data_IF_162306012428
#
_entry.id   IF_162306012428
#
_cell.length_a   1.000
_cell.length_b   1.000
_cell.length_c   1.000
_cell.angle_alpha   90.00
_cell.angle_beta   90.00
_cell.angle_gamma   90.00
#
_symmetry.space_group_name_H-M   'P 1'
#
loop_
_entity.id
_entity.type
_entity.pdbx_description
1 polymer ?
#
# COMPACT_ATOMS: atom_id res chain seq x y z
N UNK A 1 -11.21 21.24 -4.79
CA UNK A 1 -10.26 20.57 -3.57
C UNK A 1 -10.70 20.84 -2.36
N UNK A 2 -11.42 19.80 -1.89
CA UNK A 2 -11.91 19.52 0.18
C UNK A 2 -11.03 18.97 1.00
N UNK A 3 -9.82 18.88 0.91
CA UNK A 3 -8.79 18.32 1.60
C UNK A 3 -8.90 19.47 2.78
N UNK A 4 -9.11 18.57 4.22
CA UNK A 4 -8.98 19.86 5.30
C UNK A 4 -7.55 19.88 5.71
N UNK A 5 -6.33 19.07 5.65
CA UNK A 5 -5.04 19.51 5.56
C UNK A 5 -4.29 19.07 4.30
N UNK A 6 -2.73 19.39 4.47
CA UNK A 6 -2.00 19.07 3.04
C UNK A 6 -1.66 17.73 2.86
N UNK A 7 -2.24 17.27 1.96
CA UNK A 7 -1.23 15.71 1.60
C UNK A 7 -0.78 15.33 0.31
N UNK A 8 0.66 15.06 0.59
CA UNK A 8 1.80 15.34 0.11
C UNK A 8 1.91 13.64 -0.81
N UNK A 9 1.87 13.00 -0.53
CA UNK A 9 1.49 11.48 -0.98
C UNK A 9 1.74 10.29 0.39
N UNK A 10 1.27 9.26 -0.69
CA UNK A 10 1.99 7.89 0.65
C UNK A 10 3.68 7.96 0.63
N UNK A 11 3.52 7.61 2.09
CA UNK A 11 5.27 7.29 2.56
C UNK A 11 5.49 6.03 2.54
N UNK A 12 4.50 4.99 3.58
CA UNK A 12 5.15 3.40 3.82
C UNK A 12 3.18 2.81 3.94
N UNK A 13 4.12 1.39 3.92
CA UNK A 13 2.58 0.65 4.58
C UNK A 13 3.38 -0.30 5.54
N UNK A 14 2.62 -0.35 6.67
CA UNK A 14 3.54 -1.25 7.73
C UNK A 14 2.51 -2.20 8.36
N UNK A 15 3.13 -3.60 7.86
CA UNK A 15 2.66 -5.01 8.59
C UNK A 15 3.24 -5.44 9.90
N UNK A 16 2.30 -5.97 10.95
CA UNK A 16 2.07 -6.49 11.64
C UNK A 16 2.36 -8.20 11.73
N UNK A 17 3.01 -8.44 11.80
CA UNK A 17 3.54 -10.20 11.52
C UNK A 17 4.06 -10.88 12.58
N UNK A 18 4.09 -12.25 12.63
CA UNK A 18 4.48 -13.34 13.40
C UNK A 18 6.23 -13.35 13.66
N UNK A 19 6.57 -13.38 12.50
CA UNK A 19 7.85 -13.32 11.89
C UNK A 19 8.37 -12.28 10.52
N UNK A 20 9.12 -10.73 11.15
CA UNK A 20 9.42 -9.74 10.58
C UNK A 20 10.49 -10.11 9.31
N UNK A 21 11.19 -11.31 10.01
CA UNK A 21 12.46 -11.59 9.01
C UNK A 21 12.09 -12.66 8.19
N UNK A 22 12.05 -13.74 8.49
CA UNK A 22 11.05 -14.33 7.30
C UNK A 22 10.27 -13.84 6.79
N UNK A 23 8.91 -12.74 6.58
CA UNK A 23 8.10 -12.40 5.73
C UNK A 23 9.07 -11.05 4.93
N UNK A 24 9.90 -10.33 5.69
CA UNK A 24 10.64 -9.36 4.64
C UNK A 24 11.61 -10.02 3.99
N UNK A 25 12.02 -11.38 4.25
CA UNK A 25 13.48 -11.84 3.36
C UNK A 25 12.41 -12.45 2.18
N UNK A 26 10.76 -13.21 2.09
CA UNK A 26 10.42 -13.78 1.27
C UNK A 26 9.70 -12.33 0.37
N UNK A 27 8.99 -11.56 0.75
CA UNK A 27 8.80 -10.27 0.41
C UNK A 27 9.71 -9.83 -0.53
N UNK A 28 11.02 -9.51 -0.57
CA UNK A 28 12.20 -8.71 -0.95
C UNK A 28 12.73 -9.41 -2.07
N UNK A 29 12.40 -10.89 -1.78
CA UNK A 29 12.97 -11.64 -3.00
C UNK A 29 12.02 -11.72 -4.26
N UNK A 30 10.69 -11.75 -3.58
CA UNK A 30 9.44 -11.95 -4.61
C UNK A 30 9.08 -10.71 -5.69
N UNK A 31 8.91 -9.56 -4.65
CA UNK A 31 8.79 -8.37 -5.54
C UNK A 31 10.90 -7.30 -6.14
N UNK A 32 11.77 -8.51 -5.48
CA UNK A 32 12.87 -7.75 -6.43
C UNK A 32 13.14 -6.22 -5.71
N UNK A 33 12.61 -6.37 -4.46
CA UNK A 33 13.54 -5.09 -3.49
C UNK A 33 14.28 -5.17 -2.56
N UNK A 34 15.25 -4.34 -1.74
CA UNK A 34 16.08 -4.33 -1.03
C UNK A 34 15.66 -3.92 0.41
N UNK A 35 16.29 -4.60 1.60
CA UNK A 35 16.32 -3.46 2.82
C UNK A 35 16.62 -2.94 2.95
N UNK A 36 15.81 -1.62 3.14
CA UNK A 36 16.14 -0.18 3.50
C UNK A 36 16.91 0.41 5.23
N UNK A 37 16.18 -0.27 5.90
CA UNK A 37 16.59 -0.05 7.44
C UNK A 37 16.09 -1.44 8.27
N UNK A 38 16.65 -1.09 9.24
CA UNK A 38 15.81 -2.05 10.50
C UNK A 38 15.91 -1.18 11.79
N UNK A 39 15.67 -2.15 12.54
CA UNK A 39 15.39 -1.53 14.10
C UNK A 39 15.29 -3.00 14.94
N UNK A 40 16.31 -3.59 15.54
CA UNK A 40 15.48 -4.86 16.10
C UNK A 40 16.80 -5.04 17.33
N UNK A 41 16.84 -6.31 18.05
CA UNK A 41 18.28 -6.30 18.94
C UNK A 41 19.27 -6.10 18.94
N UNK A 42 19.66 -6.12 17.39
CA UNK A 42 21.20 -5.59 17.13
C UNK A 42 21.46 -3.91 16.63
N UNK A 43 20.22 -3.30 16.86
CA UNK A 43 20.39 -1.92 16.84
C UNK A 43 19.85 -1.44 17.80
N UNK A 44 19.71 -2.26 18.78
CA UNK A 44 18.97 -1.76 20.44
C UNK A 44 17.55 -1.80 20.49
N UNK A 45 16.91 -2.58 19.35
CA UNK A 45 15.49 -2.43 20.00
C UNK A 45 15.01 -3.65 20.74
N UNK A 46 14.58 -4.02 21.85
CA UNK A 46 14.38 -4.92 22.27
C UNK A 46 12.70 -5.21 23.17
N UNK A 47 11.60 -4.11 22.22
CA UNK A 47 10.28 -4.14 22.34
C UNK A 47 9.96 -4.49 21.26
N UNK A 48 10.52 -4.86 19.94
CA UNK A 48 10.24 -5.34 18.12
C UNK A 48 11.17 -5.62 17.34
N UNK A 49 11.11 -6.65 16.69
CA UNK A 49 12.13 -6.37 15.16
C UNK A 49 10.95 -5.50 14.17
N UNK A 50 11.83 -5.01 13.25
CA UNK A 50 10.91 -4.10 12.39
C UNK A 50 11.91 -4.10 11.03
N UNK A 51 11.80 -4.38 10.05
CA UNK A 51 12.67 -4.94 8.75
C UNK A 51 11.79 -3.83 7.59
N UNK A 52 12.19 -2.98 7.17
CA UNK A 52 11.99 -1.87 6.28
C UNK A 52 12.69 -2.22 4.37
N UNK A 53 12.10 -3.08 4.10
CA UNK A 53 12.29 -3.33 2.71
C UNK A 53 11.73 -2.14 1.70
N UNK A 54 12.22 -1.89 0.02
CA UNK A 54 11.49 -1.11 -0.73
C UNK A 54 12.63 -1.02 -2.16
N UNK A 55 11.42 -0.73 -3.14
CA UNK A 55 11.59 -0.06 -4.49
C UNK A 55 11.66 1.39 -4.75
N UNK A 56 12.04 1.96 -5.00
CA UNK A 56 11.91 3.29 -5.58
C UNK A 56 10.94 3.63 -4.39
N UNK A 57 9.70 4.51 -4.68
CA UNK A 57 9.26 5.14 -3.50
C UNK A 57 8.43 4.68 -2.66
N UNK A 58 8.50 3.36 -3.35
CA UNK A 58 7.65 1.86 -2.29
C UNK A 58 8.04 1.78 -1.36
N UNK A 59 8.14 1.70 0.13
CA UNK A 59 8.63 1.36 1.62
C UNK A 59 7.42 0.76 2.49
N UNK A 60 7.73 -0.58 2.76
CA UNK A 60 6.95 -1.86 3.23
C UNK A 60 7.74 -2.02 4.99
N UNK A 61 7.46 -1.57 5.99
CA UNK A 61 7.81 -2.18 7.24
C UNK A 61 6.89 -3.32 7.99
N UNK A 62 8.12 -4.62 7.97
CA UNK A 62 7.28 -5.49 8.65
C UNK A 62 7.98 -5.60 10.11
N UNK A 63 7.19 -5.66 11.00
CA UNK A 63 7.15 -5.47 12.47
C UNK A 63 6.48 -6.55 13.25
N UNK A 64 7.43 -7.16 13.74
CA UNK A 64 7.14 -8.20 15.02
C UNK A 64 7.54 -7.99 16.30
N UNK A 65 6.15 -8.45 17.51
CA UNK A 65 6.35 -7.92 18.85
C UNK A 65 7.60 -8.93 19.04
N UNK A 66 8.39 -8.56 20.21
CA UNK A 66 9.72 -9.63 21.21
C UNK A 66 8.51 -10.57 22.39
N UNK A 67 8.86 -11.05 23.06
CA UNK A 67 8.01 -12.09 23.78
C UNK A 67 7.91 -10.91 24.88
N UNK A 68 6.96 -10.92 25.82
CA UNK A 68 6.11 -10.11 26.41
C UNK A 68 7.21 -9.71 28.03
N UNK A 69 7.42 -10.48 28.17
CA UNK A 69 8.09 -11.19 29.57
C UNK A 69 9.80 -10.27 29.06
N UNK A 70 10.20 -10.19 27.91
CA UNK A 70 11.46 -9.67 28.06
C UNK A 70 11.52 -7.64 28.63
N UNK A 71 10.04 -7.40 28.72
CA UNK A 71 9.97 -6.39 28.79
C UNK A 71 9.72 -6.17 30.46
N UNK A 72 9.49 -6.50 30.95
CA UNK A 72 9.76 -7.12 32.44
C UNK A 72 10.75 -7.13 33.28
N UNK A 73 11.89 -7.75 32.83
CA UNK A 73 13.39 -7.68 33.36
C UNK A 73 13.99 -6.69 33.17
N UNK A 74 13.58 -5.64 32.00
CA UNK A 74 14.12 -4.20 32.33
C UNK A 74 13.75 -2.99 32.75
N UNK A 75 13.35 -3.49 34.35
CA UNK A 75 13.42 -2.02 35.62
C UNK A 75 14.47 -1.31 35.04
N UNK A 76 13.83 0.33 35.06
CA UNK A 76 14.79 1.44 35.58
C UNK A 76 15.15 2.46 34.73
N UNK A 77 15.75 1.18 33.69
CA UNK A 77 16.57 2.91 32.61
C UNK A 77 16.62 2.61 30.99
N UNK A 78 15.35 2.03 30.54
CA UNK A 78 15.60 1.70 28.85
C UNK A 78 14.40 2.10 28.72
N UNK A 79 13.89 3.40 28.64
CA UNK A 79 12.25 3.85 28.48
C UNK A 79 12.43 4.11 27.21
N UNK A 80 13.08 4.19 26.35
CA UNK A 80 13.04 5.38 25.20
C UNK A 80 13.76 4.56 23.49
N UNK A 81 13.34 3.40 23.94
CA UNK A 81 13.51 2.99 22.20
C UNK A 81 12.37 3.32 21.21
N UNK A 82 12.26 4.52 20.56
CA UNK A 82 11.16 5.15 20.15
C UNK A 82 11.65 4.99 18.53
N UNK A 83 11.50 3.59 18.10
CA UNK A 83 11.10 3.43 16.54
C UNK A 83 10.16 3.34 15.95
N UNK A 84 8.97 2.99 16.08
CA UNK A 84 7.66 2.58 15.87
C UNK A 84 6.45 3.37 17.04
N UNK A 85 6.13 4.47 16.77
CA UNK A 85 5.43 5.70 17.53
C UNK A 85 3.86 4.44 17.58
N UNK A 86 3.51 4.30 19.19
CA UNK A 86 2.86 3.84 19.47
C UNK A 86 2.65 1.86 19.83
N UNK A 87 3.91 1.52 19.44
CA UNK A 87 3.80 0.46 19.68
C UNK A 87 3.61 -0.19 20.89
N UNK A 88 2.81 -1.70 21.21
CA UNK A 88 2.53 -1.87 22.59
C UNK A 88 2.71 -3.56 21.67
N UNK A 89 3.54 -4.37 22.58
CA UNK A 89 3.58 -5.57 22.03
C UNK A 89 2.73 -7.11 22.38
N UNK A 90 1.75 -6.09 23.30
CA UNK A 90 0.35 -7.49 23.52
C UNK A 90 -0.55 -6.93 22.31
N UNK A 91 -1.12 -5.64 22.20
CA UNK A 91 -2.10 -5.18 21.24
C UNK A 91 -1.32 -5.73 19.69
N UNK A 92 0.41 -5.96 19.82
CA UNK A 92 0.47 -6.52 18.08
C UNK A 92 0.54 -8.33 18.32
N UNK A 93 0.48 -8.47 19.70
CA UNK A 93 0.16 -10.16 19.66
C UNK A 93 -1.03 -10.31 19.16
N UNK A 94 -2.20 -9.62 20.04
CA UNK A 94 -3.97 -9.56 19.96
C UNK A 94 -3.53 -9.56 18.22
N UNK A 95 -2.93 -8.53 17.54
CA UNK A 95 -3.30 -8.03 16.51
C UNK A 95 -3.34 -9.47 15.14
N UNK A 96 -2.30 -9.85 15.56
CA UNK A 96 -1.42 -11.05 15.19
C UNK A 96 -2.55 -12.23 14.70
N UNK A 97 -2.78 -12.58 16.17
CA UNK A 97 -3.71 -13.85 16.50
C UNK A 97 -4.97 -13.64 15.76
N UNK A 98 -5.31 -12.47 15.78
CA UNK A 98 -7.02 -12.18 15.04
C UNK A 98 -6.80 -12.10 13.63
N UNK A 99 -5.64 -11.36 12.74
CA UNK A 99 -5.59 -11.43 11.23
C UNK A 99 -4.44 -12.17 10.53
N UNK A 100 -3.21 -12.83 11.43
CA UNK A 100 -2.17 -12.66 10.51
C UNK A 100 -1.18 -12.01 10.25
N UNK A 101 -0.56 -12.20 9.35
CA UNK A 101 0.15 -11.20 8.86
C UNK A 101 -0.77 -10.06 7.73
N UNK A 102 -1.03 -8.93 8.27
CA UNK A 102 -1.62 -7.89 7.69
C UNK A 102 -1.65 -6.49 7.61
N UNK A 103 -2.21 -5.22 7.01
CA UNK A 103 -1.71 -3.98 7.30
C UNK A 103 -1.63 -3.52 8.51
N UNK A 104 -1.00 -2.80 9.20
CA UNK A 104 -1.27 -2.11 10.66
C UNK A 104 -1.73 -0.52 10.25
N UNK A 105 -0.90 -0.01 9.63
CA UNK A 105 -0.13 1.14 8.91
C UNK A 105 -0.70 1.63 7.59
N UNK A 106 -1.24 2.66 7.17
CA UNK A 106 -1.19 3.32 6.22
C UNK A 106 -0.62 4.49 6.32
N UNK A 107 0.70 4.92 5.96
CA UNK A 107 1.59 6.11 5.94
C UNK A 107 1.37 7.02 5.25
N UNK A 108 0.89 8.19 5.62
CA UNK A 108 1.08 9.07 4.45
C UNK A 108 1.54 10.54 5.03
N UNK A 109 2.52 11.15 3.93
CA UNK A 109 3.23 12.50 3.84
C UNK A 109 2.09 13.90 4.08
N UNK A 110 1.91 14.54 4.98
CA UNK A 110 1.54 15.76 4.98
C UNK A 110 2.59 16.59 5.42
N UNK A 111 1.77 18.08 5.11
CA UNK A 111 2.50 19.42 5.32
C UNK A 111 2.67 19.53 6.66
N UNK A 112 2.08 19.26 7.94
CA UNK A 112 1.89 19.45 8.79
C UNK A 112 0.67 18.03 9.66
N UNK A 113 1.89 17.65 10.53
CA UNK A 113 1.13 16.67 11.50
C UNK A 113 0.24 17.43 12.60
N UNK A 114 0.47 18.54 13.31
CA UNK A 114 -0.09 19.03 14.50
C UNK A 114 -1.60 19.71 14.17
N UNK A 115 -1.32 20.51 12.76
CA UNK A 115 -2.67 20.73 12.32
C UNK A 115 -3.17 19.75 11.84
N UNK A 116 -2.57 18.44 11.30
CA UNK A 116 -3.93 17.42 10.47
C UNK A 116 -5.10 17.08 11.63
N UNK A 117 -3.78 16.39 12.82
CA UNK A 117 -4.33 15.71 13.93
C UNK A 117 -5.89 16.21 14.29
N UNK A 118 -5.02 18.02 14.77
CA UNK A 118 -6.40 18.90 15.61
C UNK A 118 -7.38 18.91 14.30
N UNK A 119 -7.55 18.97 13.30
CA UNK A 119 -8.05 19.09 12.56
C UNK A 119 -8.90 18.05 12.18
N UNK A 120 -8.66 16.85 12.07
CA UNK A 120 -9.10 15.30 11.84
C UNK A 120 -10.06 14.33 13.25
N UNK A 121 -9.28 14.97 14.33
CA UNK A 121 -9.70 14.54 15.88
C UNK A 121 -10.96 15.42 16.34
N UNK A 122 -10.84 16.98 16.07
CA UNK A 122 -11.87 18.18 16.58
C UNK A 122 -12.74 18.46 15.62
N UNK A 123 -12.66 18.54 14.47
CA UNK A 123 -13.68 19.03 13.55
C UNK A 123 -13.93 17.79 12.10
N UNK A 124 -13.14 16.87 12.38
CA UNK A 124 -13.39 15.08 11.56
C UNK A 124 -14.32 13.88 12.59
N UNK A 125 -13.87 14.14 14.01
CA UNK A 125 -14.40 13.11 15.02
C UNK A 125 -13.50 11.97 14.68
N UNK A 126 -12.43 11.89 14.02
CA UNK A 126 -11.34 11.38 13.89
C UNK A 126 -11.30 10.43 15.52
N UNK A 127 -11.27 8.60 15.34
CA UNK A 127 -10.33 8.31 16.93
C UNK A 127 -8.68 8.42 16.70
N UNK A 128 -8.19 9.90 17.52
CA UNK A 128 -7.23 9.63 17.75
C UNK A 128 -6.21 8.43 18.41
N UNK A 129 -5.49 7.86 17.77
CA UNK A 129 -4.48 6.39 18.17
C UNK A 129 -3.59 7.10 19.08
N UNK A 130 -2.81 7.45 18.38
CA UNK A 130 -1.42 8.49 18.80
C UNK A 130 -1.33 9.68 18.51
N UNK A 131 -0.93 10.45 19.94
CA UNK A 131 -1.15 11.80 19.25
C UNK A 131 0.29 12.39 18.63
N UNK A 132 0.25 13.72 18.54
CA UNK A 132 1.54 14.12 17.36
C UNK A 132 2.91 14.33 18.36
N UNK A 133 3.45 13.54 17.87
CA UNK A 133 4.81 12.59 18.76
C UNK A 133 6.01 13.09 17.55
N UNK A 134 6.51 14.28 18.67
CA UNK A 134 8.54 13.44 17.87
C UNK A 134 9.07 13.16 18.10
N UNK A 135 9.21 12.00 16.79
CA UNK A 135 10.36 10.94 16.85
C UNK A 135 11.64 11.45 16.46
N UNK A 136 12.70 11.35 17.11
CA UNK A 136 14.10 11.93 16.83
C UNK A 136 15.09 10.75 16.94
N UNK A 137 16.02 11.10 16.34
CA UNK A 137 17.19 10.03 16.16
C UNK A 137 18.30 10.40 17.43
N UNK A 138 18.37 9.12 18.23
CA UNK A 138 19.21 8.88 19.33
C UNK A 138 20.75 9.80 19.27
N UNK A 139 21.48 9.65 18.04
CA UNK A 139 22.72 10.10 17.74
C UNK A 139 22.80 11.54 16.63
N UNK A 140 21.53 11.97 16.27
CA UNK A 140 21.42 12.98 15.56
C UNK A 140 19.99 13.93 16.06
N UNK A 141 19.98 14.35 16.41
CA UNK A 141 18.32 15.04 17.26
C UNK A 141 18.51 15.93 16.35
N UNK A 142 18.82 16.48 15.26
CA UNK A 142 18.46 17.05 13.68
C UNK A 142 17.54 15.74 12.99
N UNK A 143 18.16 14.71 13.03
CA UNK A 143 17.23 13.66 12.71
C UNK A 143 16.11 13.78 12.93
N UNK A 144 14.68 13.91 13.04
CA UNK A 144 13.40 14.18 13.19
C UNK A 144 12.34 14.21 12.59
N UNK A 145 11.00 13.32 12.68
CA UNK A 145 10.17 13.52 12.17
C UNK A 145 9.26 13.75 13.09
N UNK A 146 7.76 14.33 12.92
CA UNK A 146 6.14 14.74 13.70
C UNK A 146 5.72 13.28 13.36
N UNK A 147 4.98 12.64 14.09
CA UNK A 147 4.14 11.26 13.48
C UNK A 147 2.90 11.55 14.58
N UNK A 148 1.33 11.34 13.92
CA UNK A 148 0.72 10.54 14.29
C UNK A 148 -0.24 9.51 14.13
N UNK A 149 -1.14 8.89 14.80
CA UNK A 149 -2.27 8.24 14.15
C UNK A 149 -3.50 8.24 14.29
N UNK A 150 -3.94 8.48 13.21
CA UNK A 150 -5.50 7.98 13.67
C UNK A 150 -6.25 6.93 13.13
N UNK A 151 -7.72 6.56 13.87
CA UNK A 151 -8.22 5.12 13.25
C UNK A 151 -8.92 5.19 11.91
N UNK A 152 -8.31 3.99 10.98
CA UNK A 152 -9.21 4.29 9.63
C UNK A 152 -10.39 3.38 9.47
N UNK A 153 -10.26 1.70 9.45
CA UNK A 153 -11.20 1.24 9.56
C UNK A 153 -10.49 -0.53 10.20
N UNK A 154 -11.36 -0.87 11.07
CA UNK A 154 -11.18 -1.91 12.37
C UNK A 154 -9.72 -1.94 12.37
N UNK A 155 -8.64 -2.58 12.87
CA UNK A 155 -7.69 -2.11 13.27
C UNK A 155 -6.40 -1.48 12.98
N UNK A 156 -7.15 -1.01 11.71
CA UNK A 156 -6.06 -0.35 10.92
C UNK A 156 -6.40 1.43 10.93
N UNK A 157 -4.78 1.64 11.21
CA UNK A 157 -4.18 2.81 11.46
C UNK A 157 -4.02 3.86 10.33
N UNK A 158 -4.54 5.30 9.97
CA UNK A 158 -3.85 6.17 8.92
C UNK A 158 -2.68 7.19 10.00
N UNK A 159 -1.65 6.65 9.19
CA UNK A 159 -0.47 7.27 10.10
C UNK A 159 0.15 8.45 9.41
N UNK A 160 0.21 9.65 10.10
CA UNK A 160 0.39 10.92 9.01
C UNK A 160 1.92 11.17 9.65
N UNK A 161 2.72 11.78 8.48
CA UNK A 161 4.27 12.07 8.99
C UNK A 161 4.07 13.05 8.28
N UNK A 162 4.74 14.48 8.71
CA UNK A 162 6.30 15.51 8.60
C UNK A 162 7.35 15.97 8.58
N UNK A 163 8.32 16.05 7.96
CA UNK A 163 9.21 17.00 8.89
C UNK A 163 8.96 17.81 9.64
N UNK A 164 10.03 18.02 10.47
CA UNK A 164 9.87 19.08 11.92
C UNK A 164 9.57 20.59 11.50
N UNK A 165 10.24 21.31 10.51
CA UNK A 165 10.33 22.27 10.05
C UNK A 165 9.64 22.48 8.74
N UNK A 166 9.18 23.51 8.29
CA UNK A 166 8.00 23.96 7.20
C UNK A 166 8.90 23.84 5.99
N UNK A 167 8.78 22.77 5.22
CA UNK A 167 9.42 22.85 3.55
C UNK A 167 9.38 24.25 3.14
N UNK A 168 10.16 25.11 3.45
CA UNK A 168 9.83 26.53 2.51
C UNK A 168 10.32 26.17 0.83
N UNK A 169 9.15 25.84 0.28
CA UNK A 169 9.13 26.35 -1.68
C UNK A 169 10.43 27.48 -1.35
N UNK A 170 11.36 27.64 -1.55
CA UNK A 170 11.92 28.39 -2.38
C UNK A 170 12.09 28.72 -3.40
N UNK A 171 11.12 29.34 -4.01
CA UNK A 171 11.39 29.83 -5.59
C UNK A 171 12.58 30.65 -5.20
N UNK A 172 13.63 30.34 -6.71
CA UNK A 172 14.39 31.86 -6.81
C UNK A 172 14.38 32.26 -7.92
N UNK A 173 14.49 33.64 -8.12
CA UNK A 173 15.04 34.70 -9.43
C UNK A 173 16.21 34.76 -9.11
N UNK A 174 17.35 34.58 -10.12
CA UNK A 174 18.60 34.87 -10.52
C UNK A 174 19.70 35.51 -9.31
N UNK A 175 20.28 34.86 -8.35
CA UNK A 175 21.51 35.42 -7.91
C UNK A 175 21.49 34.27 -6.53
N UNK A 176 21.92 33.11 -6.66
CA UNK A 176 22.19 32.67 -5.60
C UNK A 176 21.67 32.08 -4.06
N UNK A 177 20.95 31.10 -4.18
CA UNK A 177 20.12 31.27 -2.69
C UNK A 177 20.80 29.84 -2.08
N UNK A 178 21.58 29.56 -1.27
CA UNK A 178 21.68 28.07 -0.56
C UNK A 178 20.27 28.23 0.38
N UNK A 179 20.13 27.55 0.18
CA UNK A 179 18.64 27.08 1.07
C UNK A 179 19.25 25.33 2.11
N UNK A 180 19.72 25.34 3.22
CA UNK A 180 19.72 24.10 4.05
C UNK A 180 18.79 24.38 4.52
N UNK A 181 17.60 22.71 3.63
CA UNK A 181 16.37 22.23 4.04
C UNK A 181 17.03 21.26 5.29
N UNK A 182 16.73 21.52 6.09
CA UNK A 182 17.13 20.47 7.32
C UNK A 182 16.34 19.65 7.50
N UNK A 183 15.50 18.52 5.76
CA UNK A 183 14.66 17.23 6.39
C UNK A 183 15.09 16.12 6.87
N UNK A 184 14.57 15.74 7.66
CA UNK A 184 14.98 14.19 7.80
C UNK A 184 15.77 13.45 6.27
N UNK A 185 16.45 12.82 6.33
CA UNK A 185 17.87 12.23 5.35
C UNK A 185 17.42 10.60 5.63
N UNK A 186 17.17 10.26 6.94
CA UNK A 186 17.02 8.34 7.02
C UNK A 186 16.37 7.60 5.76
N UNK A 187 16.30 6.35 5.62
CA UNK A 187 15.46 5.84 4.46
C UNK A 187 14.29 5.62 4.70
N UNK A 188 13.67 5.78 6.20
CA UNK A 188 12.14 5.26 6.59
C UNK A 188 11.70 6.04 8.02
N UNK A 189 12.42 5.87 9.62
CA UNK A 189 11.91 6.66 10.90
C UNK A 189 13.19 6.84 11.48
N UNK A 190 13.42 8.24 11.92
CA UNK A 190 14.63 7.87 13.28
C UNK A 190 14.37 6.59 13.91
N UNK A 191 15.81 6.45 14.94
CA UNK A 191 16.23 5.44 14.99
C UNK A 191 16.12 4.00 14.12
N UNK A 192 15.65 3.73 13.24
CA UNK A 192 16.39 2.96 12.37
C UNK A 192 17.29 2.74 11.95
N UNK A 193 17.90 1.78 11.92
CA UNK A 193 19.54 1.89 11.41
C UNK A 193 19.68 1.38 9.00
N UNK A 194 19.59 2.37 8.81
CA UNK A 194 20.40 2.15 7.57
C UNK A 194 21.03 1.15 7.03
N UNK A 195 20.34 0.48 5.99
CA UNK A 195 21.37 -0.70 5.09
C UNK A 195 21.84 0.19 4.35
N UNK A 196 23.57 0.24 4.62
CA UNK A 196 24.62 1.09 3.42
C UNK A 196 24.65 0.03 2.28
N UNK A 197 24.37 -0.88 1.81
CA UNK A 197 24.12 -1.59 1.22
C UNK A 197 23.02 -1.50 -0.18
N UNK A 198 23.75 -0.46 -1.05
CA UNK A 198 23.06 -0.07 -2.69
C UNK A 198 22.72 -0.97 -3.23
N UNK A 199 22.68 -2.30 -3.07
CA UNK A 199 22.33 -3.57 -3.62
C UNK A 199 23.10 -4.48 -4.81
N UNK A 200 24.25 -3.15 -5.24
CA UNK A 200 25.29 -3.43 -6.29
C UNK A 200 26.16 -4.91 -5.96
N UNK A 201 25.83 -5.86 -4.99
CA UNK A 201 27.11 -6.80 -4.10
C UNK A 201 26.11 -7.83 -4.32
N UNK A 202 24.79 -7.67 -4.09
CA UNK A 202 23.49 -8.81 -3.60
C UNK A 202 23.01 -8.99 -4.92
N UNK A 203 23.27 -9.92 -5.47
CA UNK A 203 22.45 -10.55 -6.81
C UNK A 203 20.92 -10.62 -6.95
N UNK A 204 20.23 -9.71 -6.26
CA UNK A 204 19.18 -10.03 -6.48
C UNK A 204 19.16 -8.28 -7.52
N UNK A 205 18.38 -8.55 -8.45
CA UNK A 205 18.14 -7.47 -9.14
C UNK A 205 16.31 -6.77 -9.24
N UNK A 206 16.60 -5.57 -8.99
CA UNK A 206 15.64 -4.66 -8.76
C UNK A 206 14.65 -5.61 -9.83
N UNK A 207 13.18 -5.19 -9.91
CA UNK A 207 11.93 -5.62 -10.58
C UNK A 207 11.72 -4.58 -10.91
N UNK A 208 11.49 -3.20 -10.42
CA UNK A 208 11.26 -2.03 -10.75
C UNK A 208 10.06 -1.35 -10.64
N UNK A 209 9.49 -2.11 -9.49
CA UNK A 209 8.20 -1.40 -8.88
C UNK A 209 8.45 0.28 -8.11
N UNK A 210 8.07 1.05 -9.25
CA UNK A 210 8.04 2.60 -8.56
C UNK A 210 7.22 3.14 -7.72
N UNK A 211 6.38 2.80 -7.30
CA UNK A 211 5.49 3.51 -6.32
C UNK A 211 4.48 2.40 -5.63
N UNK A 212 3.19 3.45 -5.11
CA UNK A 212 1.95 3.03 -4.14
C UNK A 212 1.52 3.32 -5.14
N UNK A 213 0.24 2.57 -5.87
CA UNK A 213 -0.73 3.29 -6.78
C UNK A 213 -2.08 3.63 -5.52
N UNK A 214 -2.98 2.24 -4.87
CA UNK A 214 -3.44 2.83 -4.36
C UNK A 214 -3.54 1.67 -3.23
N UNK A 215 -4.56 1.48 -2.41
CA UNK A 215 -4.11 0.57 -1.40
C UNK A 215 -5.99 0.39 -0.72
N UNK A 216 -6.63 -0.93 -0.43
CA UNK A 216 -7.85 -0.98 -0.74
C UNK A 216 -8.49 -1.59 0.83
N UNK A 217 -9.23 -1.00 1.09
CA UNK A 217 -10.30 -1.52 2.32
C UNK A 217 -11.17 -2.14 2.35
N UNK A 218 -11.30 -3.66 3.15
CA UNK A 218 -12.72 -4.04 3.10
C UNK A 218 -13.74 -3.86 4.28
N UNK A 219 -14.50 -3.33 4.22
CA UNK A 219 -15.59 -3.16 5.11
C UNK A 219 -17.15 -3.59 5.37
N UNK A 220 -17.52 -3.89 6.34
CA UNK A 220 -19.05 -4.32 6.31
C UNK A 220 -20.31 -3.17 5.78
N UNK A 221 -19.51 -1.90 5.95
CA UNK A 221 -20.59 -1.05 5.39
C UNK A 221 -19.68 0.24 5.03
N UNK A 222 -19.76 0.16 3.56
CA UNK A 222 -18.88 1.36 3.19
C UNK A 222 -19.78 2.63 3.19
N UNK A 223 -20.94 3.29 3.54
CA UNK A 223 -21.19 4.28 3.51
C UNK A 223 -20.93 4.78 5.30
N UNK A 224 -20.51 3.87 5.85
CA UNK A 224 -20.43 4.57 7.29
C UNK A 224 -19.01 4.68 7.65
N UNK A 225 -18.19 4.09 6.89
CA UNK A 225 -16.04 4.04 6.82
C UNK A 225 -16.34 5.30 5.79
N UNK A 226 -16.23 5.20 4.46
CA UNK A 226 -16.14 6.55 3.91
C UNK A 226 -17.13 7.98 4.17
N UNK A 227 -18.16 8.04 4.94
CA UNK A 227 -17.83 9.39 5.21
C UNK A 227 -17.07 10.08 6.54
N UNK A 228 -16.70 8.50 7.21
CA UNK A 228 -15.96 9.13 8.69
C UNK A 228 -14.87 9.57 7.73
N UNK A 229 -14.18 8.97 6.79
CA UNK A 229 -13.04 9.17 6.21
C UNK A 229 -13.05 10.68 5.30
N UNK A 230 -13.55 10.60 4.70
CA UNK A 230 -14.79 12.32 4.22
C UNK A 230 -14.68 13.33 5.54
N UNK A 231 -15.03 12.79 6.23
CA UNK A 231 -15.26 13.71 7.38
C UNK A 231 -14.27 14.42 8.46
N UNK A 232 -12.84 13.40 8.25
CA UNK A 232 -11.95 13.76 8.92
C UNK A 232 -10.93 14.32 8.37
N UNK A 233 -10.66 13.62 6.49
CA UNK A 233 -9.98 13.94 5.94
C UNK A 233 -9.93 15.27 4.76
N UNK A 234 -11.41 15.34 4.51
CA UNK A 234 -11.71 15.94 3.22
C UNK A 234 -11.34 15.69 2.00
N UNK A 235 -10.95 14.44 1.69
CA UNK A 235 -11.34 13.47 0.68
C UNK A 235 -12.03 13.26 -0.06
N UNK A 236 -12.11 13.85 -1.60
CA UNK A 236 -13.64 13.28 -2.19
C UNK A 236 -13.30 11.79 -2.82
N UNK A 237 -14.94 11.89 -3.22
CA UNK A 237 -15.06 10.88 -3.80
C UNK A 237 -14.32 10.75 -5.22
N UNK A 238 -13.96 10.04 -5.64
CA UNK A 238 -13.17 9.76 -7.35
C UNK A 238 -13.56 8.66 -8.32
N UNK A 239 -14.33 7.55 -7.77
CA UNK A 239 -14.74 6.66 -8.71
C UNK A 239 -15.75 6.10 -7.77
N UNK A 240 -16.78 5.34 -8.16
CA UNK A 240 -18.19 4.25 -7.71
C UNK A 240 -18.10 3.24 -8.85
N UNK A 241 -18.26 1.70 -8.15
CA UNK A 241 -18.37 0.88 -8.83
C UNK A 241 -19.34 -0.26 -7.98
N UNK A 242 -20.52 -0.42 -9.04
CA UNK A 242 -21.54 -1.21 -8.38
C UNK A 242 -21.33 -2.18 -8.39
N UNK A 243 -22.47 -3.51 -7.82
CA UNK A 243 -22.33 -5.11 -7.89
C UNK A 243 -23.03 -5.24 -9.86
N UNK A 244 -24.23 -3.80 -10.14
CA UNK A 244 -24.02 -3.96 -11.88
C UNK A 244 -23.30 -3.96 -12.68
N UNK A 245 -21.87 -2.61 -12.28
CA UNK A 245 -20.86 -2.97 -12.71
C UNK A 245 -20.00 -3.57 -13.20
N UNK A 246 -19.71 -4.22 -11.82
CA UNK A 246 -17.98 -5.11 -11.33
C UNK A 246 -18.96 -6.71 -10.65
N UNK A 247 -19.85 -7.11 -10.52
CA UNK A 247 -20.46 -8.43 -10.23
C UNK A 247 -20.03 -9.31 -11.34
N UNK A 248 -20.05 -10.79 -11.27
CA UNK A 248 -20.25 -11.71 -11.60
C UNK A 248 -21.67 -12.23 -11.55
N UNK A 249 -22.15 -13.34 -12.03
CA UNK A 249 -23.56 -13.74 -12.39
C UNK A 249 -23.87 -14.79 -10.51
N UNK A 250 -22.56 -14.97 -9.88
CA UNK A 250 -22.72 -15.66 -8.83
C UNK A 250 -22.30 -14.77 -7.60
N UNK A 251 -21.60 -13.58 -7.65
CA UNK A 251 -21.22 -13.18 -6.66
C UNK A 251 -20.86 -10.89 -6.72
N UNK A 252 -20.63 -10.47 -5.81
CA UNK A 252 -20.90 -9.14 -6.12
C UNK A 252 -20.25 -8.38 -5.11
N UNK A 253 -19.71 -6.64 -5.11
CA UNK A 253 -19.40 -5.59 -4.64
C UNK A 253 -19.31 -4.70 -4.99
N UNK A 254 -19.91 -3.57 -3.58
CA UNK A 254 -19.51 -1.96 -4.04
C UNK A 254 -18.73 -1.42 -3.65
N UNK A 255 -18.10 -0.91 -4.39
CA UNK A 255 -16.71 0.07 -3.85
C UNK A 255 -16.67 1.34 -4.38
N UNK A 256 -16.41 2.07 -3.14
CA UNK A 256 -15.96 3.61 -3.43
C UNK A 256 -14.50 4.03 -3.71
N UNK A 257 -13.79 4.80 -4.32
CA UNK A 257 -13.16 5.59 -4.13
C UNK A 257 -12.79 6.54 -3.45
N UNK A 258 -11.62 7.00 -2.50
CA UNK A 258 -11.42 8.30 -2.24
C UNK A 258 -10.38 8.78 -2.32
N UNK A 259 -10.26 10.07 -2.67
CA UNK A 259 -8.90 10.45 -3.08
C UNK A 259 -8.76 11.75 -2.25
N UNK A 260 -7.20 12.34 -2.17
CA UNK A 260 -6.90 13.54 -1.74
C UNK A 260 -7.09 14.67 -2.93
N UNK A 261 -7.12 16.00 -2.64
CA UNK A 261 -6.69 16.66 -3.60
C UNK A 261 -5.81 16.54 -5.13
N UNK A 262 -4.85 15.63 -4.55
CA UNK A 262 -3.48 15.82 -5.94
C UNK A 262 -3.97 14.82 -6.91
N UNK A 263 -5.18 13.59 -6.00
CA UNK A 263 -5.37 12.68 -6.57
C UNK A 263 -4.43 11.20 -6.82
N UNK A 264 -3.66 11.70 -5.56
CA UNK A 264 -1.76 11.00 -5.69
C UNK A 264 -2.18 9.83 -4.28
N UNK A 265 -3.28 10.15 -3.72
CA UNK A 265 -3.18 9.15 -2.73
C UNK A 265 -4.74 9.01 -2.96
N UNK A 266 -4.58 7.09 -3.26
CA UNK A 266 -6.21 6.53 -3.93
C UNK A 266 -6.65 5.50 -2.67
N UNK A 267 -7.67 5.58 -1.95
CA UNK A 267 -8.05 5.03 -0.44
C UNK A 267 -9.51 4.08 -1.34
N UNK A 268 -9.24 3.21 -1.90
CA UNK A 268 -10.38 2.34 -2.52
C UNK A 268 -11.09 2.18 -0.61
N UNK A 269 -12.43 1.59 -1.42
CA UNK A 269 -13.44 1.04 0.33
C UNK A 269 -14.07 -0.14 -0.70
N UNK A 270 -14.38 -1.16 -0.02
CA UNK A 270 -15.21 -2.35 -0.74
C UNK A 270 -16.11 -2.81 0.52
N UNK A 271 -17.22 -3.56 0.15
CA UNK A 271 -18.48 -4.09 1.12
C UNK A 271 -18.84 -5.36 0.30
N UNK A 272 -19.14 -6.07 1.33
CA UNK A 272 -20.22 -7.02 0.38
C UNK A 272 -21.71 -7.06 -0.12
N UNK A 273 -21.90 -7.84 -1.02
CA UNK A 273 -22.91 -7.52 -1.56
C UNK A 273 -23.49 -8.92 -1.28
N UNK A 274 -25.02 -9.05 -0.54
CA UNK A 274 -25.35 -9.95 0.19
C UNK A 274 -26.63 -10.24 -0.16
N UNK A 275 -27.57 -9.63 -1.14
CA UNK A 275 -28.70 -9.66 -1.81
C UNK A 275 -28.50 -10.38 -3.17
N UNK A 276 -29.08 -11.49 -3.38
CA UNK A 276 -29.21 -12.05 -4.85
C UNK A 276 -28.27 -12.77 -5.16
N UNK A 277 -27.26 -12.82 -4.69
CA UNK A 277 -25.96 -13.95 -5.01
C UNK A 277 -26.24 -15.51 -4.73
N UNK A 278 -25.58 -15.84 -5.92
CA UNK A 278 -25.64 -17.43 -5.66
C UNK A 278 -24.52 -17.78 -4.59
N UNK A 279 -23.35 -17.16 -4.56
CA UNK A 279 -22.38 -17.51 -3.70
C UNK A 279 -21.37 -16.33 -2.75
N UNK A 280 -20.96 -16.98 -1.67
CA UNK A 280 -20.96 -15.79 -0.52
C UNK A 280 -19.33 -14.64 -1.55
N UNK A 281 -19.66 -13.57 -1.28
CA UNK A 281 -18.95 -12.71 -2.03
C UNK A 281 -17.55 -12.45 -1.46
N UNK A 282 -16.55 -12.55 -1.88
CA UNK A 282 -14.47 -12.59 -1.73
C UNK A 282 -14.31 -11.44 -0.19
N UNK A 283 -15.85 -10.59 -0.48
CA UNK A 283 -15.26 -9.30 0.31
C UNK A 283 -15.78 -9.94 1.90
N UNK A 284 -17.18 -10.89 1.89
CA UNK A 284 -17.28 -11.57 2.99
C UNK A 284 -15.97 -12.47 3.41
N UNK A 285 -15.92 -13.20 2.63
CA UNK A 285 -14.60 -14.23 2.60
C UNK A 285 -13.46 -13.46 3.31
N UNK A 286 -13.32 -12.70 3.13
CA UNK A 286 -11.89 -11.71 3.60
C UNK A 286 -12.52 -11.79 4.88
N UNK A 287 -13.46 -10.45 5.09
CA UNK A 287 -14.17 -10.40 6.36
C UNK A 287 -14.19 -11.20 7.69
N UNK A 288 -14.49 -12.54 7.24
CA UNK A 288 -14.42 -13.84 8.02
C UNK A 288 -13.05 -14.00 8.28
N UNK A 289 -12.38 -14.46 7.39
CA UNK A 289 -10.55 -14.93 7.16
C UNK A 289 -10.02 -13.84 7.87
N UNK A 290 -10.19 -12.54 8.04
CA UNK A 290 -9.34 -11.56 8.69
C UNK A 290 -10.43 -11.20 10.02
N UNK A 291 -11.19 -12.12 10.37
CA UNK A 291 -12.53 -11.22 11.46
C UNK A 291 -12.56 -9.52 11.81
N UNK A 292 -12.57 -9.41 10.73
CA UNK A 292 -13.45 -8.13 10.96
C UNK A 292 -12.36 -6.63 9.94
N UNK A 293 -13.06 -5.86 9.26
CA UNK A 293 -12.23 -4.80 8.57
C UNK A 293 -10.50 -4.59 8.14
N UNK A 294 -10.24 -4.66 6.95
CA UNK A 294 -8.51 -4.67 6.91
C UNK A 294 -8.41 -4.13 5.61
N UNK A 295 -7.22 -4.06 5.51
CA UNK A 295 -6.23 -3.49 3.55
C UNK A 295 -6.42 -5.21 3.18
N UNK A 296 -7.58 -5.27 1.89
CA UNK A 296 -7.20 -6.36 1.02
C UNK A 296 -6.23 -6.51 0.33
N UNK A 297 -5.68 -5.18 -0.52
CA UNK A 297 -4.77 -5.28 -1.58
C UNK A 297 -3.88 -3.80 -1.52
N UNK A 298 -2.96 -3.91 -1.75
CA UNK A 298 -2.21 -2.68 -2.56
C UNK A 298 -1.40 -2.62 -3.88
N UNK A 299 -1.76 -2.07 -4.90
CA UNK A 299 -1.73 -2.13 -5.53
C UNK A 299 -0.11 -1.15 -5.95
N UNK A 300 0.85 -1.80 -6.51
CA UNK A 300 2.58 -1.11 -7.02
C UNK A 300 2.87 -1.11 -8.45
N UNK A 301 2.70 0.45 -8.43
CA UNK A 301 2.58 0.54 -9.64
C UNK A 301 4.21 0.29 -10.14
N UNK A 302 4.46 0.17 -11.66
CA UNK A 302 5.71 0.09 -12.42
C UNK A 302 5.45 0.98 -13.74
N UNK A 303 7.57 1.15 -14.58
CA UNK A 303 6.65 1.56 -15.47
C UNK A 303 7.23 1.03 -16.56
N UNK A 304 7.18 -0.88 -16.13
CA UNK A 304 7.24 -1.43 -16.89
C UNK A 304 6.87 -2.96 -16.97
N UNK A 305 5.60 -2.95 -16.74
CA UNK A 305 5.07 -4.69 -16.33
C UNK A 305 5.31 -5.99 -17.11
N UNK A 306 5.67 -5.57 -17.97
CA UNK A 306 6.07 -6.82 -18.67
C UNK A 306 7.21 -7.27 -17.99
N UNK A 307 8.79 -6.55 -18.08
CA UNK A 307 9.63 -7.01 -17.31
C UNK A 307 9.81 -6.94 -15.88
N UNK A 308 8.71 -6.47 -15.04
CA UNK A 308 8.58 -6.71 -13.61
C UNK A 308 7.74 -8.12 -13.53
N UNK A 309 6.61 -8.24 -14.49
CA UNK A 309 6.06 -10.04 -14.35
C UNK A 309 6.43 -10.87 -14.43
N UNK A 310 8.18 -10.90 -15.61
CA UNK A 310 8.72 -11.77 -16.17
C UNK A 310 9.65 -11.77 -15.58
N UNK A 311 10.29 -11.03 -14.39
CA UNK A 311 11.35 -11.50 -13.34
C UNK A 311 10.70 -11.82 -12.13
N UNK A 312 9.37 -11.79 -11.26
CA UNK A 312 9.05 -12.16 -10.32
C UNK A 312 8.19 -13.58 -10.43
N UNK A 313 7.79 -14.17 -12.26
CA UNK A 313 7.22 -15.23 -12.26
C UNK A 313 8.77 -16.23 -12.65
N UNK A 314 10.36 -15.99 -13.56
CA UNK A 314 11.39 -16.27 -13.14
C UNK A 314 11.98 -16.72 -11.85
N UNK A 315 11.79 -15.61 -10.62
CA UNK A 315 11.85 -15.51 -9.35
C UNK A 315 11.99 -16.66 -8.59
N UNK A 316 10.38 -17.18 -8.89
CA UNK A 316 9.42 -18.40 -7.73
C UNK A 316 9.88 -19.76 -8.83
N UNK A 317 9.78 -19.38 -10.36
CA UNK A 317 10.42 -20.91 -10.79
C UNK A 317 11.94 -20.87 -10.80
N UNK A 318 12.59 -20.26 -10.35
CA UNK A 318 14.38 -20.58 -10.38
C UNK A 318 14.90 -20.81 -9.26
N UNK A 319 13.83 -20.45 -8.16
CA UNK A 319 14.47 -20.81 -6.53
C UNK A 319 13.27 -20.75 -5.72
N UNK A 320 11.99 -21.35 -6.40
CA UNK A 320 11.03 -21.49 -5.08
C UNK A 320 10.35 -20.64 -4.17
N UNK A 321 10.99 -19.44 -4.07
CA UNK A 321 10.54 -18.17 -3.16
C UNK A 321 10.22 -17.16 -4.25
N UNK A 322 8.52 -16.81 -4.08
CA UNK A 322 7.84 -15.46 -4.91
C UNK A 322 6.46 -15.76 -4.63
N UNK A 323 5.99 -14.86 -5.19
CA UNK A 323 4.69 -14.86 -5.11
C UNK A 323 4.03 -15.55 -6.62
N UNK A 324 2.72 -16.47 -6.31
CA UNK A 324 2.15 -16.80 -7.33
C UNK A 324 1.25 -15.68 -7.75
N UNK A 325 0.88 -15.86 -9.36
CA UNK A 325 -0.30 -14.62 -9.48
C UNK A 325 -1.41 -15.63 -10.24
N UNK A 326 -2.12 -14.64 -10.55
CA UNK A 326 -3.51 -15.50 -10.63
C UNK A 326 -3.73 -15.91 -11.86
N UNK A 327 -4.53 -16.83 -12.47
CA UNK A 327 -4.58 -17.30 -13.21
C UNK A 327 -4.65 -16.61 -14.73
N UNK A 328 -4.00 -16.72 -15.56
CA UNK A 328 -3.82 -16.33 -16.92
C UNK A 328 -5.84 -16.77 -17.39
N UNK A 329 -6.29 -15.20 -17.98
CA UNK A 329 -7.59 -15.09 -18.73
C UNK A 329 -7.88 -16.43 -19.86
N UNK A 330 -9.06 -16.78 -20.29
CA UNK A 330 -9.19 -17.44 -21.50
C UNK A 330 -9.04 -16.41 -22.67
N UNK A 331 -8.36 -17.67 -23.89
CA UNK A 331 -8.11 -16.83 -24.83
C UNK A 331 -9.16 -16.25 -25.53
N UNK A 332 -10.15 -16.18 -25.52
CA UNK A 332 -11.48 -15.47 -25.95
C UNK A 332 -11.22 -14.08 -25.72
N UNK A 333 -10.76 -14.03 -24.17
CA UNK A 333 -10.73 -12.53 -23.55
C UNK A 333 -9.75 -11.75 -24.23
N UNK A 334 -8.26 -12.58 -24.85
CA UNK A 334 -7.14 -11.59 -25.22
C UNK A 334 -7.95 -11.57 -26.85
N UNK A 335 -8.35 -12.41 -27.47
CA UNK A 335 -8.67 -11.90 -28.61
C UNK A 335 -10.03 -10.78 -29.11
N UNK A 336 -10.59 -10.70 -27.77
CA UNK A 336 -11.59 -9.56 -27.97
C UNK A 336 -10.95 -7.96 -27.13
N UNK A 337 -9.53 -8.31 -26.47
CA UNK A 337 -9.01 -6.71 -26.38
C UNK A 337 -8.64 -6.09 -27.61
N UNK A 338 -8.22 -6.30 -28.61
CA UNK A 338 -8.05 -5.27 -29.90
C UNK A 338 -9.46 -4.61 -30.45
N UNK A 339 -10.45 -5.38 -30.04
CA UNK A 339 -11.73 -4.35 -30.42
C UNK A 339 -12.14 -3.61 -29.38
N UNK A 340 -11.39 -3.68 -28.00
CA UNK A 340 -11.81 -2.76 -26.92
C UNK A 340 -10.89 -1.81 -26.74
N UNK A 341 -9.70 -2.05 -26.99
CA UNK A 341 -8.78 -1.53 -26.84
C UNK A 341 -8.04 -0.59 -27.89
N UNK A 342 -8.45 -0.89 -29.40
CA UNK A 342 -8.44 -0.28 -30.45
C UNK A 342 -6.95 -0.31 -30.41
N UNK A 343 -6.17 0.61 -31.51
CA UNK A 343 -4.62 1.08 -31.56
C UNK A 343 -3.67 1.33 -30.60
N UNK A 344 -4.67 1.86 -29.51
CA UNK A 344 -4.40 2.05 -28.38
C UNK A 344 -2.70 1.42 -27.77
N UNK A 345 -2.55 0.17 -27.94
CA UNK A 345 -1.73 -0.56 -27.80
C UNK A 345 -0.78 -1.29 -29.34
N UNK A 346 0.58 -1.54 -29.22
CA UNK A 346 1.16 -2.51 -30.11
C UNK A 346 0.60 -3.60 -30.22
N UNK A 347 0.85 -4.58 -31.86
CA UNK A 347 0.80 -5.70 -31.78
C UNK A 347 1.51 -6.83 -30.88
N UNK A 348 2.55 -6.58 -30.95
CA UNK A 348 3.56 -6.96 -29.76
C UNK A 348 3.07 -6.36 -28.31
N UNK A 349 2.70 -5.88 -27.83
CA UNK A 349 2.33 -5.06 -26.61
C UNK A 349 0.49 -5.94 -26.16
N UNK A 350 -0.02 -6.77 -27.41
CA UNK A 350 -1.02 -7.36 -26.90
C UNK A 350 -0.92 -9.35 -26.93
N UNK A 351 0.95 -9.23 -27.46
CA UNK A 351 1.30 -10.80 -27.63
C UNK A 351 1.50 -10.71 -26.29
N UNK A 352 2.37 -9.55 -25.55
CA UNK A 352 2.93 -9.88 -24.43
C UNK A 352 2.17 -9.83 -23.12
N UNK A 353 1.21 -9.13 -23.23
CA UNK A 353 -0.28 -9.43 -22.25
C UNK A 353 -0.87 -10.36 -22.54
N UNK A 354 -1.13 -11.51 -23.61
CA UNK A 354 -1.75 -12.40 -23.56
C UNK A 354 -0.36 -13.53 -22.83
N UNK A 355 1.00 -13.48 -23.29
CA UNK A 355 1.62 -14.50 -23.17
C UNK A 355 2.18 -14.17 -21.31
N UNK A 356 2.32 -12.81 -20.72
CA UNK A 356 2.29 -13.12 -19.41
C UNK A 356 0.71 -13.01 -18.90
N UNK A 357 -0.14 -13.28 -19.45
CA UNK A 357 -1.30 -13.36 -18.75
C UNK A 357 -2.29 -11.99 -18.30
N UNK A 358 -1.88 -11.26 -18.52
CA UNK A 358 -2.15 -10.21 -18.39
C UNK A 358 -3.30 -9.28 -18.12
N UNK A 359 -4.01 -8.15 -17.65
CA UNK A 359 -5.03 -7.78 -17.90
C UNK A 359 -5.08 -6.58 -18.15
N UNK A 360 -5.80 -6.45 -19.12
CA UNK A 360 -5.83 -4.75 -19.80
C UNK A 360 -7.46 -3.78 -19.82
N UNK A 361 -6.94 -2.93 -19.71
CA UNK A 361 -8.11 -2.04 -19.68
C UNK A 361 -8.53 -0.65 -20.51
N UNK A 362 -8.90 0.44 -21.07
CA UNK A 362 -8.80 1.63 -20.34
C UNK A 362 -10.06 2.22 -20.52
N UNK A 363 -9.83 3.57 -20.58
CA UNK A 363 -10.79 5.04 -20.47
C UNK A 363 -10.62 5.71 -21.23
N UNK A 364 -11.37 6.70 -21.69
CA UNK A 364 -10.72 7.68 -22.22
C UNK A 364 -9.54 8.41 -22.33
N UNK A 365 -8.85 8.58 -21.24
CA UNK A 365 -7.81 9.46 -20.56
C UNK A 365 -6.65 8.19 -21.15
N UNK A 366 -6.47 7.21 -20.89
CA UNK A 366 -5.25 5.86 -20.51
C UNK A 366 -5.59 4.97 -20.92
N UNK A 367 -4.48 3.85 -20.43
CA UNK A 367 -4.26 2.38 -20.36
C UNK A 367 -3.85 1.98 -19.00
N UNK A 368 -4.56 0.53 -18.55
CA UNK A 368 -4.33 0.20 -17.35
C UNK A 368 -4.02 -1.01 -17.67
N UNK A 369 -2.74 -1.74 -17.45
CA UNK A 369 -2.33 -2.83 -17.55
C UNK A 369 -2.00 -3.54 -16.32
N UNK A 370 -2.90 -4.67 -15.71
CA UNK A 370 -2.60 -4.96 -14.34
C UNK A 370 -2.44 -6.36 -14.19
N UNK A 371 -1.87 -6.97 -13.06
CA UNK A 371 -2.08 -8.31 -12.84
C UNK A 371 -2.12 -8.60 -11.13
N UNK A 372 -3.12 -9.47 -10.49
CA UNK A 372 -2.84 -9.79 -8.75
C UNK A 372 -2.52 -11.16 -8.82
N UNK A 373 -1.44 -10.99 -7.49
CA UNK A 373 -0.82 -12.38 -6.94
C UNK A 373 -2.07 -13.06 -6.10
N UNK A 374 -2.00 -14.35 -6.48
CA UNK A 374 -2.60 -15.29 -5.15
C UNK A 374 -2.28 -14.75 -3.57
N UNK A 375 -3.82 -15.22 -2.29
CA UNK A 375 -2.76 -14.52 -1.81
C UNK A 375 -1.52 -14.11 -1.33
N UNK A 376 -0.95 -13.64 -0.44
CA UNK A 376 0.86 -13.25 -0.38
C UNK A 376 0.88 -14.19 1.24
N UNK A 377 -0.25 -13.88 1.67
CA UNK A 377 -0.47 -14.78 2.86
C UNK A 377 -1.03 -16.01 3.33
N UNK A 378 -0.90 -17.00 4.08
CA UNK A 378 -1.50 -18.54 4.09
C UNK A 378 -3.40 -17.82 4.30
N UNK A 379 -3.74 -16.94 4.88
CA UNK A 379 -5.27 -16.78 4.61
C UNK A 379 -5.60 -16.20 3.55
N UNK A 380 -6.69 -16.53 2.65
CA UNK A 380 -7.04 -15.59 1.75
C UNK A 380 -8.50 -14.05 2.08
N UNK A 381 -6.83 -13.38 2.53
CA UNK A 381 -7.22 -12.26 2.73
C UNK A 381 -6.24 -10.80 1.53
N UNK A 382 -4.94 -10.53 2.16
CA UNK A 382 -4.14 -9.91 1.53
C UNK A 382 -3.86 -10.68 0.54
N UNK A 383 -3.71 -9.67 -0.94
CA UNK A 383 -3.19 -9.85 -2.07
C UNK A 383 -2.65 -8.74 -2.49
N UNK A 384 -1.25 -8.68 -3.60
CA UNK A 384 -0.85 -7.26 -4.03
C UNK A 384 -1.63 -7.18 -5.80
N UNK A 385 -1.43 -6.31 -6.22
CA UNK A 385 -2.15 -5.72 -7.55
C UNK A 385 -0.34 -5.46 -7.98
N UNK A 386 -0.03 -6.07 -9.25
CA UNK A 386 1.26 -5.11 -10.34
C UNK A 386 0.33 -4.25 -11.39
N UNK A 387 0.42 -2.89 -11.65
CA UNK A 387 -0.17 -2.18 -12.31
C UNK A 387 1.10 -1.23 -12.82
N UNK A 388 0.10 -1.27 -14.39
CA UNK A 388 1.09 -0.16 -15.28
C UNK A 388 0.07 0.88 -15.58
N UNK A 389 -0.03 1.78 -15.71
CA UNK A 389 -1.09 3.23 -16.36
C UNK A 389 -0.08 3.94 -17.13
N UNK A 390 -0.98 4.06 -18.82
CA UNK A 390 -0.32 4.61 -19.71
C UNK A 390 -0.74 5.42 -20.48
N UNK A 391 -0.25 6.51 -20.71
CA UNK A 391 -1.36 7.95 -20.81
C UNK A 391 -0.95 9.33 -19.76
N UNK A 392 -2.35 9.78 -19.77
CA UNK A 392 -2.44 11.22 -18.59
C UNK A 392 -1.03 11.69 -18.48
N UNK A 393 -0.08 11.99 -19.28
CA UNK A 393 1.10 12.80 -18.72
C UNK A 393 0.49 14.69 -18.65
N UNK A 394 0.95 15.20 -17.60
CA UNK A 394 0.91 16.14 -17.22
C UNK A 394 2.08 16.92 -16.63
N UNK A 395 2.47 18.05 -16.83
CA UNK A 395 3.67 18.88 -16.63
C UNK A 395 3.68 19.33 -15.44
N UNK A 396 4.73 18.85 -14.25
CA UNK A 396 5.27 18.72 -13.26
C UNK A 396 5.76 20.49 -13.21
N UNK A 397 5.66 20.51 -11.96
CA UNK A 397 6.16 22.11 -11.22
C UNK A 397 7.58 22.25 -11.56
N UNK A 398 7.99 21.29 -12.18
CA UNK A 398 10.10 21.37 -12.58
C UNK A 398 9.98 21.25 -14.18
N UNK A 399 8.88 21.06 -15.11
CA UNK A 399 8.96 20.83 -16.07
C UNK A 399 9.03 19.16 -16.36
N UNK A 400 9.28 18.45 -15.66
CA UNK A 400 8.95 16.72 -15.45
C UNK A 400 8.03 15.99 -16.01
N UNK A 401 7.42 15.17 -16.63
CA UNK A 401 6.17 14.34 -17.16
C UNK A 401 6.00 13.52 -15.71
N UNK A 402 5.22 14.23 -15.42
CA UNK A 402 3.81 13.62 -13.94
C UNK A 402 2.85 12.77 -14.67
N UNK A 403 2.23 11.46 -14.47
CA UNK A 403 1.07 11.42 -14.49
C UNK A 403 0.06 11.13 -14.15
N UNK A 404 -1.40 11.67 -14.54
CA UNK A 404 -2.10 12.06 -13.28
C UNK A 404 -2.95 10.88 -12.73
N UNK A 405 -3.11 10.85 -11.51
CA UNK A 405 -3.78 9.66 -10.44
C UNK A 405 -4.85 9.37 -10.83
N UNK A 406 -4.94 7.83 -11.31
CA UNK A 406 -5.88 7.06 -11.19
C UNK A 406 -6.29 6.93 -13.21
N UNK A 407 -5.13 7.61 -14.23
CA UNK A 407 -4.98 7.22 -15.24
C UNK A 407 -5.29 5.76 -15.96
N UNK A 408 -6.53 5.95 -16.61
CA UNK A 408 -7.49 4.67 -17.03
C UNK A 408 -8.02 3.85 -16.22
N UNK A 409 -8.53 4.67 -15.49
CA UNK A 409 -9.60 3.94 -14.53
C UNK A 409 -9.12 3.10 -13.41
N UNK A 410 -10.19 2.22 -12.73
CA UNK A 410 -9.69 1.08 -11.80
C UNK A 410 -9.90 -0.45 -12.57
N UNK A 411 -10.40 -0.47 -13.72
CA UNK A 411 -10.34 -1.62 -14.60
C UNK A 411 -11.66 -1.90 -14.37
N UNK A 412 -12.62 -1.15 -14.16
CA UNK A 412 -14.41 -1.63 -14.68
C UNK A 412 -14.48 -2.66 -15.25
N UNK A 413 -13.45 -2.74 -16.81
CA UNK A 413 -14.19 -3.97 -18.02
C UNK A 413 -13.04 -5.39 -17.36
N UNK A 414 -11.97 -5.35 -16.48
CA UNK A 414 -11.57 -6.22 -15.62
C UNK A 414 -11.91 -6.68 -14.56
N UNK A 415 -12.63 -6.06 -13.83
CA UNK A 415 -13.05 -6.81 -12.15
C UNK A 415 -13.83 -7.56 -12.64
N UNK A 416 -15.03 -8.20 -13.78
CA UNK A 416 -15.50 -9.50 -14.14
C UNK A 416 -14.85 -10.50 -14.93
N UNK A 417 -13.56 -10.29 -15.15
CA UNK A 417 -12.56 -11.65 -15.38
C UNK A 417 -11.50 -11.57 -13.93
N UNK A 418 -10.82 -10.65 -13.13
CA UNK A 418 -10.51 -10.90 -12.19
C UNK A 418 -11.43 -11.86 -10.94
N UNK A 419 -12.56 -11.45 -10.87
CA UNK A 419 -13.74 -11.80 -9.56
C UNK A 419 -13.98 -13.48 -10.60
N UNK A 420 -13.88 -14.13 -11.67
CA UNK A 420 -13.75 -15.17 -12.05
C UNK A 420 -12.74 -15.98 -11.66
N UNK A 421 -11.16 -15.28 -12.06
CA UNK A 421 -10.26 -15.70 -11.68
C UNK A 421 -10.16 -15.89 -10.09
N UNK A 422 -10.79 -15.45 -9.01
CA UNK A 422 -10.88 -15.49 -7.77
C UNK A 422 -11.53 -16.35 -7.34
N UNK A 423 -12.80 -16.74 -8.00
CA UNK A 423 -14.11 -17.89 -7.95
C UNK A 423 -13.61 -18.83 -8.27
N UNK A 424 -12.75 -19.20 -9.59
CA UNK A 424 -12.46 -20.04 -9.98
C UNK A 424 -11.24 -20.77 -9.19
N UNK A 425 -9.84 -19.49 -8.52
CA UNK A 425 -9.26 -20.38 -7.44
C UNK A 425 -9.48 -20.60 -6.07
N UNK A 426 -10.90 -19.96 -5.55
CA UNK A 426 -11.46 -20.97 -4.30
C UNK A 426 -11.95 -21.88 -4.43
N UNK A 427 -12.80 -22.23 -6.01
CA UNK A 427 -13.25 -23.55 -6.06
C UNK A 427 -11.62 -24.91 -5.56
N UNK A 428 -10.96 -24.50 -5.73
CA UNK A 428 -10.07 -25.29 -5.37
C UNK A 428 -9.98 -25.50 -3.94
N UNK A 429 -10.32 -24.90 -3.18
CA UNK A 429 -10.65 -24.68 -1.11
C UNK A 429 -11.23 -25.80 -0.74
N UNK A 430 -12.62 -26.42 -1.26
CA UNK A 430 -13.57 -27.31 -1.15
C UNK A 430 -12.90 -28.73 -2.10
N UNK A 431 -12.09 -28.91 -2.32
CA UNK A 431 -11.82 -30.63 -2.88
C UNK A 431 -10.42 -31.21 -1.61
#
# INVERSE_FOLDING_TARGET
MSDKFGVLGFDHVEFWCGDALAVANTWKQALGMRELSRSDLSTGNNKFCSIVIGSNDVKMAFTSPYPTNIQDQHDDHTSDVDGVLGFDSAAAHDFIIKHGTAVRAIGLRVEDVHAAYEIATTKGNATGITKPTLLQDHTNQDQNLLVCELGLYGDVVLRLISDTKPTTTTTTTTESTTTTSSSFQGQYLPNFKDNDDDGSGGGLSDFGIASIDHVVGNVPDIKQIANKIIQFTGFHEFAEFTSEDVGTVESGLNSLVLANNLENVLLPINEPVTENMKRQSQIETYLIHNQGPGVQHIALRTNDIFKTIDKMRSRLSSTGCGFELMRRPSDGYYAELPSRLGDKLTKEQYEEIQRLGLLADADDQGILIQIFTTPVTYRPTLFLEIIQRIGCEIDGPSGEKEQKGGCGGFGKGNFRELFKSIEDYEKDFVK
#
